data_IF_757647333105
#
_entry.id   IF_757647333105
#
_cell.length_a   1.000
_cell.length_b   1.000
_cell.length_c   1.000
_cell.angle_alpha   90.00
_cell.angle_beta   90.00
_cell.angle_gamma   90.00
#
_symmetry.space_group_name_H-M   'P 1'
#
loop_
_entity.id
_entity.type
_entity.pdbx_description
1 polymer ?
#
# COMPACT_ATOMS: atom_id res chain seq x y z
N UNK A 1 -8.22 -6.18 -9.42
CA UNK A 1 -8.59 -7.78 -8.66
C UNK A 1 -10.30 -7.97 -9.04
N UNK A 2 -10.88 -8.49 -9.59
CA UNK A 2 -11.83 -9.32 -9.29
C UNK A 2 -12.29 -10.06 -8.14
N UNK A 3 -12.56 -10.20 -7.59
CA UNK A 3 -12.91 -10.80 -6.05
C UNK A 3 -13.72 -12.12 -6.40
N UNK A 4 -13.15 -13.15 -5.44
CA UNK A 4 -13.92 -14.37 -5.38
C UNK A 4 -15.42 -14.58 -4.91
N UNK A 5 -15.90 -13.25 -3.96
CA UNK A 5 -17.08 -12.88 -3.53
C UNK A 5 -17.19 -11.00 -3.77
N UNK A 6 -18.41 -11.12 -3.46
CA UNK A 6 -18.65 -9.39 -3.27
C UNK A 6 -18.46 -8.99 -1.96
N UNK A 7 -18.38 -7.67 -2.37
CA UNK A 7 -17.68 -7.26 -0.73
C UNK A 7 -18.85 -5.90 -0.63
N UNK A 8 -19.19 -5.80 0.59
CA UNK A 8 -20.29 -5.06 1.12
C UNK A 8 -19.72 -4.34 1.83
N UNK A 9 -18.63 -4.54 2.67
CA UNK A 9 -17.83 -3.66 4.01
C UNK A 9 -17.01 -2.58 3.16
N UNK A 10 -16.91 -1.61 3.81
CA UNK A 10 -15.82 -0.13 3.62
C UNK A 10 -14.67 -0.87 3.55
N UNK A 11 -14.37 -1.80 4.67
CA UNK A 11 -13.14 -2.23 5.28
C UNK A 11 -12.54 -3.36 5.01
N UNK A 12 -13.25 -3.76 4.15
CA UNK A 12 -12.68 -5.20 3.23
C UNK A 12 -12.02 -3.95 1.66
N UNK A 13 -12.57 -3.48 1.40
CA UNK A 13 -12.33 -2.42 0.23
C UNK A 13 -11.16 -1.62 0.54
N UNK A 14 -11.25 -0.58 1.66
CA UNK A 14 -9.59 -0.37 2.06
C UNK A 14 -8.52 -1.27 2.13
N UNK A 15 -8.75 -2.55 2.97
CA UNK A 15 -7.70 -3.54 2.59
C UNK A 15 -7.33 -3.95 1.49
N UNK A 16 -8.24 -4.08 0.14
CA UNK A 16 -7.80 -4.28 -1.21
C UNK A 16 -6.84 -3.39 -1.51
N UNK A 17 -7.48 -1.78 -1.23
CA UNK A 17 -6.95 -0.55 -1.41
C UNK A 17 -4.99 -0.57 -1.23
N UNK A 18 -5.41 -0.87 0.11
CA UNK A 18 -3.71 -1.18 0.52
C UNK A 18 -3.06 -2.17 -0.21
N UNK A 19 -3.42 -3.56 -0.29
CA UNK A 19 -2.17 -4.25 -0.70
C UNK A 19 -1.99 -3.79 -2.60
N UNK A 20 -2.99 -3.14 -3.22
CA UNK A 20 -2.77 -2.26 -4.39
C UNK A 20 -2.03 -1.23 -4.24
N UNK A 21 -2.21 -0.63 -3.32
CA UNK A 21 -1.28 0.88 -3.38
C UNK A 21 0.32 0.22 -2.59
N UNK A 22 0.61 -1.04 -2.00
CA UNK A 22 1.83 -1.09 -1.61
C UNK A 22 2.65 -2.02 -3.02
N UNK A 23 1.70 -2.91 -4.24
CA UNK A 23 2.38 -3.28 -5.19
C UNK A 23 2.42 -1.99 -6.14
N UNK A 24 1.68 -1.34 -6.17
CA UNK A 24 2.15 -0.20 -7.21
C UNK A 24 3.02 0.68 -7.16
N UNK A 25 3.30 0.78 -5.61
CA UNK A 25 4.21 1.46 -4.85
C UNK A 25 5.74 0.99 -5.29
N UNK A 26 5.95 -0.16 -4.99
CA UNK A 26 6.93 -1.18 -5.07
C UNK A 26 7.48 -1.40 -6.89
N UNK A 27 6.37 -1.14 -7.77
CA UNK A 27 6.66 -1.63 -9.09
C UNK A 27 7.08 0.12 -9.46
N UNK A 28 6.78 1.03 -9.33
CA UNK A 28 7.07 2.43 -8.79
C UNK A 28 8.52 2.63 -8.44
N UNK A 29 9.10 1.86 -7.59
CA UNK A 29 10.03 2.07 -7.17
C UNK A 29 11.59 1.30 -8.23
N UNK A 30 10.88 0.07 -8.39
CA UNK A 30 11.46 -1.04 -9.03
C UNK A 30 11.92 -0.37 -10.63
N UNK A 31 10.70 0.69 -11.46
CA UNK A 31 11.46 1.34 -12.13
C UNK A 31 12.00 2.66 -12.48
N UNK A 32 12.15 2.99 -11.14
CA UNK A 32 12.07 4.80 -10.88
C UNK A 32 11.58 5.51 -11.00
N UNK A 33 10.39 5.40 -11.30
CA UNK A 33 9.18 6.21 -11.58
C UNK A 33 8.42 6.76 -10.47
N UNK A 34 7.73 8.24 -10.09
CA UNK A 34 6.62 8.55 -9.16
C UNK A 34 5.25 8.97 -10.11
N UNK A 35 4.51 8.50 -9.01
CA UNK A 35 2.68 9.13 -10.07
C UNK A 35 2.48 10.40 -9.44
N UNK A 36 2.48 10.71 -9.93
CA UNK A 36 1.46 12.66 -9.91
C UNK A 36 -0.11 12.04 -10.00
N UNK A 37 -0.80 11.05 -9.99
CA UNK A 37 -3.01 10.82 -9.86
C UNK A 37 -2.69 9.43 -9.50
N UNK A 38 -3.87 9.21 -8.71
CA UNK A 38 -4.43 7.77 -8.08
C UNK A 38 -5.90 7.88 -8.88
N UNK A 39 -6.00 6.63 -9.13
CA UNK A 39 -7.54 6.13 -9.49
C UNK A 39 -7.60 5.05 -8.92
N UNK A 40 -9.01 5.41 -8.60
CA UNK A 40 -10.14 4.05 -7.97
C UNK A 40 -11.20 3.45 -8.79
N UNK A 41 -10.81 2.55 -9.01
CA UNK A 41 -12.26 1.83 -9.70
C UNK A 41 -12.80 0.70 -9.10
N UNK A 42 -13.98 1.00 -9.20
CA UNK A 42 -15.12 -0.14 -8.19
C UNK A 42 -15.82 -0.82 -9.71
N UNK A 43 -16.42 -2.05 -9.49
CA UNK A 43 -17.18 -2.53 -10.15
C UNK A 43 -18.39 -3.19 -9.51
N UNK A 44 -19.44 -2.93 -9.32
CA UNK A 44 -20.81 -3.42 -8.85
C UNK A 44 -21.30 -4.60 -8.92
N UNK A 45 -22.12 -5.43 -8.81
CA UNK A 45 -22.67 -6.91 -8.96
C UNK A 45 -23.17 -6.91 -10.20
N UNK A 46 -24.24 -5.46 -10.34
CA UNK A 46 -24.72 -5.86 -11.94
C UNK A 46 -23.79 -4.91 -12.92
N UNK A 47 -22.77 -4.82 -12.54
CA UNK A 47 -20.81 -4.89 -13.81
C UNK A 47 -21.09 -3.62 -14.45
N UNK A 48 -22.17 -2.21 -13.02
CA UNK A 48 -21.54 -1.22 -13.75
C UNK A 48 -20.12 -1.39 -13.17
N UNK A 49 -19.46 -0.11 -13.79
CA UNK A 49 -18.07 0.26 -13.65
C UNK A 49 -17.67 1.52 -13.43
N UNK A 50 -17.80 2.09 -12.24
CA UNK A 50 -17.26 3.28 -11.67
C UNK A 50 -16.29 3.67 -11.51
N UNK A 51 -15.50 4.81 -11.70
CA UNK A 51 -14.64 5.37 -11.32
C UNK A 51 -14.26 6.92 -10.66
N UNK A 52 -13.12 6.98 -10.11
CA UNK A 52 -12.80 8.34 -9.15
C UNK A 52 -10.82 8.65 -9.41
N UNK A 53 -11.03 9.57 -9.79
CA UNK A 53 -9.51 9.92 -9.53
C UNK A 53 -8.96 11.19 -9.54
N UNK A 54 -7.88 10.97 -8.62
CA UNK A 54 -7.06 12.24 -8.00
C UNK A 54 -6.08 12.63 -8.26
N UNK A 55 -5.44 14.12 -8.63
CA UNK A 55 -4.38 14.23 -8.67
C UNK A 55 -3.35 14.56 -7.35
N UNK A 56 -2.19 14.12 -7.36
CA UNK A 56 -1.59 14.31 -6.24
C UNK A 56 -1.00 15.80 -5.84
N UNK A 57 -0.95 16.45 -4.52
CA UNK A 57 0.03 17.33 -4.54
C UNK A 57 1.24 17.59 -4.88
N UNK A 58 1.99 16.41 -5.02
CA UNK A 58 3.21 16.19 -5.30
C UNK A 58 3.46 14.58 -5.65
N UNK A 59 4.09 14.22 -6.62
CA UNK A 59 4.23 13.10 -7.14
C UNK A 59 5.09 12.32 -6.45
N UNK A 60 4.79 10.84 -6.09
CA UNK A 60 5.25 9.65 -5.42
C UNK A 60 5.41 8.51 -5.77
N UNK A 61 6.21 7.72 -5.42
CA UNK A 61 6.30 5.93 -5.42
C UNK A 61 5.99 5.63 -3.68
N UNK A 62 5.80 6.55 -2.50
CA UNK A 62 5.11 6.09 -1.15
C UNK A 62 3.98 5.64 -1.28
N UNK A 63 3.79 4.06 -0.77
CA UNK A 63 2.79 3.27 -0.66
C UNK A 63 1.13 4.11 0.06
N UNK A 64 1.77 4.97 1.50
CA UNK A 64 1.18 5.05 2.19
C UNK A 64 0.32 6.64 1.65
N UNK A 65 0.99 7.01 1.36
CA UNK A 65 0.68 8.50 0.18
C UNK A 65 -0.73 8.15 -0.91
N UNK A 66 -0.15 7.02 -1.58
CA UNK A 66 -1.02 6.11 -2.40
C UNK A 66 -2.42 5.81 -2.09
N UNK A 67 -2.03 4.90 -0.44
CA UNK A 67 -3.48 4.24 -0.24
C UNK A 67 -4.12 5.18 0.07
N UNK A 68 -3.74 6.50 0.77
CA UNK A 68 -4.50 7.98 1.91
C UNK A 68 -5.59 8.21 0.50
N UNK A 69 -5.01 8.64 -0.48
CA UNK A 69 -5.50 9.18 -1.54
C UNK A 69 -6.44 8.51 -2.33
N UNK A 70 -6.18 7.25 -2.26
CA UNK A 70 -7.25 5.85 -2.72
C UNK A 70 -8.48 6.12 -1.63
N UNK A 71 -8.02 6.00 -0.33
CA UNK A 71 -9.94 5.84 0.51
C UNK A 71 -10.34 7.31 0.81
N UNK A 72 -9.08 8.52 0.22
CA UNK A 72 -10.10 10.20 0.24
C UNK A 72 -10.75 10.03 -0.78
N UNK A 73 -11.05 9.10 -1.82
CA UNK A 73 -11.54 9.17 -3.13
C UNK A 73 -12.94 8.22 -2.85
N UNK A 74 -13.21 7.34 -1.98
CA UNK A 74 -14.43 6.32 -1.57
C UNK A 74 -15.35 7.48 -1.29
N UNK A 75 -15.65 8.50 -0.47
CA UNK A 75 -16.47 9.05 -0.74
C UNK A 75 -17.64 9.69 -1.79
N UNK A 76 -16.68 9.77 -2.88
CA UNK A 76 -16.85 10.03 -4.04
C UNK A 76 -17.81 9.17 -4.90
N UNK A 77 -18.01 8.21 -4.34
CA UNK A 77 -18.36 7.14 -5.31
C UNK A 77 -20.21 6.52 -4.34
N UNK A 78 -20.69 7.28 -5.21
CA UNK A 78 -22.42 7.42 -4.84
C UNK A 78 -22.93 6.05 -4.59
N UNK A 79 -22.97 4.97 -4.15
CA UNK A 79 -22.83 3.40 -4.15
C UNK A 79 -22.51 2.49 -3.45
N UNK A 80 -23.35 2.07 -2.63
CA UNK A 80 -23.07 1.55 -1.37
C UNK A 80 -22.46 -0.16 -1.53
N UNK A 81 -22.58 -0.36 -2.64
CA UNK A 81 -22.11 -1.59 -2.59
C UNK A 81 -23.30 -2.93 -3.09
N UNK A 82 -23.49 -4.14 -3.66
CA UNK A 82 -21.78 -4.38 -2.96
C UNK A 82 -21.41 -4.90 -4.81
N UNK A 83 -20.01 -4.70 -4.20
CA UNK A 83 -18.89 -4.78 -5.25
C UNK A 83 -18.45 -5.81 -5.45
N UNK A 84 -18.05 -5.92 -6.87
CA UNK A 84 -17.21 -7.68 -7.43
C UNK A 84 -16.18 -7.57 -8.02
N UNK A 85 -15.25 -5.78 -8.09
CA UNK A 85 -13.94 -5.49 -8.00
C UNK A 85 -13.60 -4.52 -8.02
N UNK A 86 -12.50 -4.23 -7.19
CA UNK A 86 -11.64 -3.32 -6.15
C UNK A 86 -10.44 -3.40 -6.73
N UNK A 87 -9.97 -2.16 -7.31
CA UNK A 87 -8.82 -1.77 -8.62
C UNK A 87 -8.62 -0.36 -8.02
N UNK A 88 -7.13 -0.18 -7.94
CA UNK A 88 -6.04 1.05 -8.35
C UNK A 88 -5.26 0.90 -9.16
N UNK A 89 -4.88 2.38 -9.80
CA UNK A 89 -4.23 2.36 -10.62
C UNK A 89 -3.13 3.80 -10.45
N UNK A 90 -2.02 3.86 -10.76
CA UNK A 90 -1.16 5.43 -10.85
C UNK A 90 -1.62 6.20 -12.07
N UNK A 91 -1.48 7.30 -11.83
CA UNK A 91 -1.24 7.95 -13.57
C UNK A 91 -0.32 8.77 -13.71
N UNK A 92 -0.24 9.40 -14.55
CA UNK A 92 0.71 10.16 -14.81
C UNK A 92 2.29 10.02 -14.23
N UNK A 93 2.82 9.55 -14.80
CA UNK A 93 4.21 8.82 -13.86
C UNK A 93 5.03 9.50 -15.17
N UNK A 94 6.20 10.14 -14.02
CA UNK A 94 7.47 10.49 -14.29
C UNK A 94 8.64 10.24 -13.53
N UNK A 95 9.81 10.65 -14.63
CA UNK A 95 10.82 10.05 -13.78
C UNK A 95 11.57 10.11 -12.64
N UNK A 96 11.63 9.59 -11.45
CA UNK A 96 12.10 10.30 -9.75
C UNK A 96 13.05 10.75 -9.83
N UNK A 97 13.75 10.60 -10.76
CA UNK A 97 15.62 11.42 -11.45
C UNK A 97 15.20 12.81 -11.45
N UNK A 98 13.40 13.46 -12.23
CA UNK A 98 13.33 14.65 -12.92
C UNK A 98 13.86 15.77 -12.12
N UNK A 99 15.03 16.74 -12.32
CA UNK A 99 15.59 17.82 -11.84
C UNK A 99 14.31 19.02 -10.81
N UNK A 100 13.45 18.55 -12.03
CA UNK A 100 12.22 19.70 -11.40
C UNK A 100 11.50 19.04 -10.19
N UNK A 101 11.61 18.12 -9.80
CA UNK A 101 10.78 17.11 -8.68
C UNK A 101 11.89 16.81 -7.30
N UNK A 102 12.90 17.16 -7.55
CA UNK A 102 13.73 16.90 -6.14
C UNK A 102 13.76 17.67 -5.21
N UNK A 103 13.30 18.67 -5.90
CA UNK A 103 13.05 20.39 -5.13
C UNK A 103 11.65 19.80 -4.14
N UNK A 104 10.74 19.42 -4.52
CA UNK A 104 9.59 18.67 -3.86
C UNK A 104 9.39 17.86 -3.18
N UNK A 105 10.62 16.83 -2.94
CA UNK A 105 10.69 15.39 -2.70
C UNK A 105 11.19 15.33 -1.08
N UNK A 106 11.58 16.29 -0.69
CA UNK A 106 12.21 16.68 1.13
C UNK A 106 11.28 16.16 1.96
N UNK A 107 9.61 16.34 1.79
CA UNK A 107 8.91 15.87 3.15
C UNK A 107 8.61 14.33 3.06
N UNK A 108 8.89 13.61 2.16
CA UNK A 108 8.59 12.07 1.48
C UNK A 108 9.60 11.12 1.86
N UNK A 109 11.53 12.08 2.28
CA UNK A 109 11.93 11.36 2.33
C UNK A 109 12.63 10.42 3.31
N UNK A 110 12.10 9.81 4.56
CA UNK A 110 12.24 8.96 5.36
C UNK A 110 11.48 7.85 5.35
N UNK A 111 9.60 8.34 4.53
CA UNK A 111 8.90 7.01 4.44
C UNK A 111 9.45 6.07 3.12
N UNK A 112 9.77 6.73 1.90
CA UNK A 112 11.14 6.47 0.80
C UNK A 112 11.89 5.62 1.19
N UNK A 113 12.96 6.17 2.26
CA UNK A 113 13.55 5.32 2.59
C UNK A 113 13.09 3.74 3.31
N UNK A 114 12.78 3.70 4.30
CA UNK A 114 11.84 3.24 4.91
C UNK A 114 10.94 1.69 3.69
N UNK A 115 10.25 2.33 2.86
CA UNK A 115 9.61 1.00 1.79
C UNK A 115 11.02 0.43 0.81
N UNK A 116 12.29 1.20 0.67
CA UNK A 116 12.88 0.85 0.06
C UNK A 116 13.81 -0.29 0.42
N UNK A 117 13.81 -0.02 1.94
CA UNK A 117 14.36 -0.90 2.91
C UNK A 117 13.34 -2.44 2.76
N UNK A 118 12.34 -2.39 3.04
CA UNK A 118 11.47 -3.06 3.24
C UNK A 118 11.84 -3.97 1.82
N UNK A 119 11.50 -3.49 0.40
CA UNK A 119 11.30 -3.98 -0.69
C UNK A 119 12.83 -4.74 -0.61
N UNK A 120 13.95 -4.66 -0.45
CA UNK A 120 15.20 -4.79 -0.27
C UNK A 120 15.49 -6.19 0.73
N UNK A 121 14.60 -6.21 2.13
CA UNK A 121 14.16 -7.37 2.78
C UNK A 121 13.31 -8.67 1.53
N UNK A 122 12.19 -8.08 1.40
CA UNK A 122 11.33 -8.76 0.86
C UNK A 122 12.13 -9.32 -0.32
N UNK A 123 12.28 -8.66 -0.95
CA UNK A 123 13.16 -9.56 -2.11
C UNK A 123 14.49 -10.65 -1.73
N UNK A 124 15.19 -10.17 -0.70
CA UNK A 124 16.21 -11.10 0.00
C UNK A 124 15.60 -12.14 0.18
N UNK A 125 14.89 -12.24 1.39
CA UNK A 125 13.51 -13.29 2.47
C UNK A 125 12.44 -13.76 1.92
N UNK A 126 11.79 -13.37 0.54
CA UNK A 126 10.58 -13.45 0.44
C UNK A 126 9.70 -12.50 0.47
N UNK A 127 8.70 -12.15 -0.55
CA UNK A 127 7.27 -10.79 0.19
C UNK A 127 6.53 -11.18 1.33
N UNK A 128 6.83 -12.50 2.29
CA UNK A 128 6.32 -12.83 3.41
C UNK A 128 6.89 -12.10 4.68
N UNK A 129 8.18 -12.06 4.50
CA UNK A 129 9.07 -11.82 5.40
C UNK A 129 9.10 -10.65 6.35
N UNK A 130 8.14 -9.61 5.89
CA UNK A 130 7.63 -8.65 6.47
C UNK A 130 6.19 -8.01 6.04
N UNK A 131 5.63 -7.78 7.01
CA UNK A 131 4.09 -6.88 6.98
C UNK A 131 4.26 -6.08 7.80
N UNK A 132 3.50 -5.25 7.52
CA UNK A 132 3.09 -3.57 8.52
C UNK A 132 2.29 -4.11 9.76
N UNK A 133 2.59 -3.46 10.92
CA UNK A 133 1.51 -3.83 11.88
C UNK A 133 0.17 -3.57 11.32
N UNK A 134 -0.95 -4.39 12.04
CA UNK A 134 -2.44 -3.77 11.44
C UNK A 134 -2.45 -4.49 10.03
N UNK A 135 -2.33 -5.31 9.28
CA UNK A 135 -2.40 -5.75 7.97
C UNK A 135 -3.10 -7.21 8.22
N UNK A 136 -4.62 -6.96 7.97
CA UNK A 136 -5.51 -7.96 8.26
C UNK A 136 -5.13 -9.29 8.23
N UNK A 137 -4.22 -9.63 7.01
CA UNK A 137 -3.57 -11.02 6.32
C UNK A 137 -2.44 -11.86 7.22
N UNK A 138 -2.21 -10.89 8.13
CA UNK A 138 -0.64 -11.39 9.52
C UNK A 138 -1.86 -12.45 10.32
N UNK A 139 -1.76 -13.65 9.87
CA UNK A 139 -1.47 -14.68 11.01
C UNK A 139 -0.59 -14.73 11.55
N UNK A 140 0.15 -13.81 12.82
CA UNK A 140 1.07 -14.74 13.36
C UNK A 140 0.88 -15.82 13.73
N UNK A 141 2.23 -16.93 12.76
CA UNK A 141 2.62 -17.94 13.16
C UNK A 141 2.97 -18.43 14.53
N UNK A 142 2.87 -19.14 14.82
CA UNK A 142 3.11 -19.53 16.42
C UNK A 142 4.52 -18.79 16.79
N UNK A 143 4.33 -17.79 17.30
CA UNK A 143 5.59 -16.65 18.10
C UNK A 143 7.02 -17.52 18.07
N UNK A 144 8.05 -17.36 17.93
CA UNK A 144 9.44 -17.43 18.12
C UNK A 144 9.26 -16.49 19.22
N UNK A 145 8.35 -16.73 20.45
CA UNK A 145 8.48 -16.45 21.88
C UNK A 145 10.47 -15.90 22.04
N UNK A 146 10.72 -14.96 22.30
CA UNK A 146 11.73 -14.47 22.22
C UNK A 146 12.23 -15.29 23.76
N UNK A 147 13.56 -16.07 23.48
CA UNK A 147 13.88 -16.64 24.31
C UNK A 147 14.81 -16.28 25.83
N UNK A 148 13.86 -15.97 26.65
CA UNK A 148 14.41 -15.01 27.54
C UNK A 148 15.28 -15.70 28.99
N UNK A 149 15.48 -17.12 28.49
CA UNK A 149 16.72 -17.28 29.40
C UNK A 149 18.20 -17.03 29.72
N UNK A 150 18.22 -15.84 28.53
CA UNK A 150 19.40 -14.92 28.70
C UNK A 150 19.57 -14.01 29.90
N UNK A 151 18.47 -13.83 30.95
CA UNK A 151 18.35 -12.68 32.08
C UNK A 151 18.39 -13.75 33.32
N UNK A 152 18.59 -15.08 33.64
CA UNK A 152 18.57 -15.74 34.71
C UNK A 152 20.23 -16.18 35.27
N UNK A 153 20.78 -15.91 34.62
CA UNK A 153 22.31 -15.97 34.51
C UNK A 153 23.19 -15.65 35.15
N UNK A 154 22.39 -14.02 35.96
CA UNK A 154 23.37 -12.99 37.16
C UNK A 154 23.17 -13.29 38.40
N UNK A 155 22.47 -13.94 38.70
CA UNK A 155 22.04 -14.07 40.51
C UNK A 155 22.46 -15.53 40.99
N UNK A 156 23.84 -15.89 41.09
CA UNK A 156 24.44 -16.59 41.63
C UNK A 156 25.69 -16.43 41.58
N UNK A 157 26.50 -15.28 42.28
CA UNK A 157 27.89 -15.58 42.49
C UNK A 157 28.01 -13.93 43.99
#
# INVERSE_FOLDING_TARGET
HTLARDIQHPREIKNHLRQSADAIARRLRSKNLVAAGVRVKLKTNEFQLLTRQAQLNEPTDVAEVLYGQGVALLPAFQHTGPFRLVGMAAFSLKNAEDPLQLDLLHHGGRERRLESAMDRIAERFGEDAIHRAGDPGTTLGPGIAPNLDFLDKKKKE
#
